data_IF_137988334534
#
_entry.id   IF_137988334534
#
_cell.length_a   1.000
_cell.length_b   1.000
_cell.length_c   1.000
_cell.angle_alpha   90.00
_cell.angle_beta   90.00
_cell.angle_gamma   90.00
#
_symmetry.space_group_name_H-M   'P 1'
#
loop_
_entity.id
_entity.type
_entity.pdbx_description
1 polymer ?
#
# COMPACT_ATOMS: atom_id res chain seq x y z
N UNK A 1 -32.14 -5.78 6.31
CA UNK A 1 -31.41 -6.52 6.95
C UNK A 1 -30.43 -6.94 7.08
N UNK A 2 -29.78 -7.54 7.97
CA UNK A 2 -28.23 -7.68 7.37
C UNK A 2 -27.61 -8.89 6.71
N UNK A 3 -26.91 -7.90 5.78
CA UNK A 3 -26.79 -9.11 4.08
C UNK A 3 -26.05 -10.30 4.64
N UNK A 4 -26.69 -11.54 4.61
CA UNK A 4 -25.98 -12.46 4.93
C UNK A 4 -25.03 -13.28 4.08
N UNK A 5 -23.64 -13.31 4.10
CA UNK A 5 -22.40 -14.19 3.03
C UNK A 5 -23.24 -15.16 2.59
N UNK A 6 -23.46 -14.97 0.95
CA UNK A 6 -23.56 -15.84 -0.25
C UNK A 6 -22.42 -17.23 0.28
N UNK A 7 -22.95 -18.81 0.81
CA UNK A 7 -22.40 -19.92 1.05
C UNK A 7 -21.55 -20.36 0.40
N UNK A 8 -21.39 -19.52 -1.16
CA UNK A 8 -19.49 -19.93 -1.43
C UNK A 8 -18.92 -19.01 -1.11
N UNK A 9 -19.09 -17.75 -1.04
CA UNK A 9 -18.69 -16.79 0.39
C UNK A 9 -17.56 -17.41 1.46
N UNK A 10 -18.29 -17.95 1.70
CA UNK A 10 -18.72 -18.71 3.40
C UNK A 10 -17.85 -19.71 3.52
N UNK A 11 -17.34 -20.69 2.40
CA UNK A 11 -16.15 -22.02 2.68
C UNK A 11 -14.86 -21.12 2.05
N UNK A 12 -14.46 -20.14 1.54
CA UNK A 12 -13.38 -19.32 1.28
C UNK A 12 -12.81 -18.72 2.34
N UNK A 13 -13.09 -18.65 4.02
CA UNK A 13 -12.61 -18.70 4.92
C UNK A 13 -13.06 -16.73 5.72
N UNK A 14 -13.93 -16.30 4.57
CA UNK A 14 -13.92 -14.66 5.37
C UNK A 14 -15.09 -14.30 6.47
N UNK A 15 -14.58 -13.46 6.95
CA UNK A 15 -15.25 -13.10 8.57
C UNK A 15 -15.52 -12.07 7.89
N UNK A 16 -17.08 -11.58 7.42
CA UNK A 16 -17.88 -10.77 7.46
C UNK A 16 -18.01 -9.75 9.02
N UNK A 17 -17.52 -8.19 8.91
CA UNK A 17 -17.73 -7.43 9.92
C UNK A 17 -18.73 -6.28 9.23
N UNK A 18 -19.71 -5.91 10.47
CA UNK A 18 -20.58 -4.77 10.10
C UNK A 18 -20.19 -3.19 10.74
N UNK A 19 -19.68 -2.41 9.59
CA UNK A 19 -19.65 -1.28 10.02
C UNK A 19 -20.43 -0.28 9.36
N UNK A 20 -20.80 0.81 10.16
CA UNK A 20 -21.72 1.32 10.10
C UNK A 20 -21.25 3.08 9.64
N UNK A 21 -21.05 3.53 8.39
CA UNK A 21 -20.63 4.66 7.83
C UNK A 21 -21.19 5.67 8.50
N UNK A 22 -22.73 5.69 8.93
CA UNK A 22 -23.15 6.76 9.33
C UNK A 22 -23.00 7.25 11.04
N UNK A 23 -22.34 6.53 11.46
CA UNK A 23 -22.83 6.52 13.07
C UNK A 23 -21.21 6.32 13.68
N UNK A 24 -20.26 6.27 13.54
CA UNK A 24 -18.50 6.25 13.22
C UNK A 24 -17.29 6.79 12.11
N UNK A 25 -16.69 7.44 12.31
CA UNK A 25 -15.60 8.23 11.47
C UNK A 25 -14.63 6.88 11.56
N UNK A 26 -14.53 6.31 12.93
CA UNK A 26 -13.77 5.00 13.16
C UNK A 26 -14.02 3.87 12.25
N UNK A 27 -12.87 2.93 12.18
CA UNK A 27 -13.24 2.04 11.75
C UNK A 27 -13.21 0.77 12.82
N UNK A 28 -13.57 -0.22 12.48
CA UNK A 28 -13.96 -1.45 13.18
C UNK A 28 -12.76 -2.01 14.33
N UNK A 29 -12.86 -1.48 15.78
CA UNK A 29 -12.23 -1.92 16.89
C UNK A 29 -11.14 -2.94 16.40
N UNK A 30 -12.32 -4.27 16.55
CA UNK A 30 -11.53 -5.20 16.54
C UNK A 30 -10.54 -5.98 15.44
N UNK A 31 -10.74 -4.91 14.61
CA UNK A 31 -9.36 -5.34 13.32
C UNK A 31 -8.60 -4.53 13.31
N UNK A 32 -7.03 -4.92 13.55
CA UNK A 32 -6.02 -4.59 13.85
C UNK A 32 -5.05 -5.31 13.04
N UNK A 33 -3.63 -4.92 12.75
CA UNK A 33 -2.82 -5.47 12.08
C UNK A 33 -2.89 -5.55 11.32
N UNK A 34 -3.62 -4.93 10.05
CA UNK A 34 -3.71 -5.57 8.73
C UNK A 34 -2.46 -5.42 7.94
N UNK A 35 -2.27 -6.07 7.20
CA UNK A 35 -1.25 -5.77 5.89
C UNK A 35 -1.61 -5.05 4.80
N UNK A 36 -3.34 -5.07 4.75
CA UNK A 36 -3.54 -4.23 3.45
C UNK A 36 -4.99 -4.23 3.84
N UNK A 37 -5.19 -2.60 3.53
CA UNK A 37 -7.06 -2.38 3.77
C UNK A 37 -7.18 -2.12 2.27
N UNK A 38 -8.23 -2.95 1.76
CA UNK A 38 -9.23 -2.54 0.33
C UNK A 38 -10.09 -1.42 1.00
N UNK A 39 -10.13 -0.27 0.16
CA UNK A 39 -11.68 0.77 0.28
C UNK A 39 -11.79 0.80 -1.71
N UNK A 40 -12.81 0.71 -1.63
CA UNK A 40 -13.85 0.93 -2.52
C UNK A 40 -14.69 2.25 -2.46
N UNK A 41 -14.64 3.70 -2.77
CA UNK A 41 -14.95 4.38 -2.57
C UNK A 41 -15.34 5.85 -3.65
N UNK A 42 -16.94 6.57 -3.46
CA UNK A 42 -17.53 7.34 -4.23
C UNK A 42 -17.76 8.84 -3.30
N UNK A 43 -18.27 9.94 -4.11
CA UNK A 43 -18.22 10.77 -3.30
C UNK A 43 -19.43 10.57 -2.19
N UNK A 44 -20.52 10.23 -2.17
CA UNK A 44 -21.66 9.98 -1.55
C UNK A 44 -20.71 9.04 0.01
N UNK A 45 -19.77 8.37 -0.09
CA UNK A 45 -18.96 7.90 1.40
C UNK A 45 -18.10 9.10 1.91
N UNK A 46 -17.25 9.34 0.58
CA UNK A 46 -16.18 10.69 1.84
C UNK A 46 -17.12 11.59 2.22
N UNK A 47 -17.71 12.26 1.05
CA UNK A 47 -18.78 13.24 1.84
C UNK A 47 -19.00 13.09 3.28
N UNK A 48 -19.55 12.07 3.71
CA UNK A 48 -20.06 11.78 4.84
C UNK A 48 -18.99 11.38 5.88
N UNK A 49 -17.85 11.83 5.57
CA UNK A 49 -16.94 11.21 6.94
C UNK A 49 -15.76 12.11 7.22
N UNK A 50 -15.59 12.09 8.17
CA UNK A 50 -14.47 13.73 8.90
C UNK A 50 -13.28 12.58 8.17
N UNK A 51 -13.15 13.28 7.06
CA UNK A 51 -11.52 12.53 6.07
C UNK A 51 -10.06 12.39 7.23
N UNK A 52 -10.25 13.26 8.23
CA UNK A 52 -9.06 12.97 9.04
C UNK A 52 -8.96 11.93 10.10
N UNK A 53 -10.34 11.92 10.52
CA UNK A 53 -10.68 11.10 11.47
C UNK A 53 -10.72 9.22 10.96
N UNK A 54 -10.68 9.09 9.39
CA UNK A 54 -11.23 8.53 8.94
C UNK A 54 -9.50 8.04 8.42
N UNK A 55 -8.74 8.74 8.37
CA UNK A 55 -7.53 8.41 7.89
C UNK A 55 -6.65 7.96 9.62
N UNK A 56 -6.85 8.37 10.51
CA UNK A 56 -6.51 8.27 11.49
C UNK A 56 -6.50 6.77 12.31
N UNK A 57 -7.88 6.42 11.83
CA UNK A 57 -8.84 5.42 11.98
C UNK A 57 -7.52 3.99 11.33
N UNK A 58 -7.73 4.46 9.93
CA UNK A 58 -7.20 3.35 9.24
C UNK A 58 -5.88 3.27 9.39
N UNK A 59 -5.02 4.52 10.27
CA UNK A 59 -3.48 4.02 10.06
C UNK A 59 -3.52 2.99 11.69
N UNK A 60 -4.44 3.41 12.48
CA UNK A 60 -4.55 2.81 13.77
C UNK A 60 -4.55 1.52 13.50
N UNK A 61 -5.76 0.92 12.22
CA UNK A 61 -5.53 -0.44 12.12
C UNK A 61 -4.31 -0.96 11.26
N UNK A 62 -3.82 -0.95 10.12
CA UNK A 62 -2.92 -0.50 9.47
C UNK A 62 -1.61 -1.22 10.27
N UNK A 63 -0.98 -1.96 10.28
CA UNK A 63 0.35 -2.51 10.64
C UNK A 63 1.51 -1.49 10.19
N UNK A 64 2.66 -1.33 10.86
CA UNK A 64 4.02 -0.58 10.05
C UNK A 64 4.01 -1.21 9.21
N UNK A 65 4.62 -0.14 7.85
CA UNK A 65 4.43 -0.39 6.89
C UNK A 65 3.51 -1.27 5.74
N UNK A 66 2.39 -1.37 6.57
CA UNK A 66 1.07 -1.87 5.57
C UNK A 66 0.91 -0.76 4.61
N UNK A 67 -0.73 -1.26 4.18
CA UNK A 67 -0.74 -0.81 2.78
C UNK A 67 -2.56 -0.13 2.54
N UNK A 68 -2.79 0.70 2.09
CA UNK A 68 -4.08 0.87 2.00
C UNK A 68 -4.34 1.54 0.59
N UNK A 69 -5.18 0.37 0.09
CA UNK A 69 -5.59 0.73 -1.71
C UNK A 69 -6.62 1.38 -1.49
N UNK A 70 -6.96 2.58 -2.20
CA UNK A 70 -8.26 3.16 -2.70
C UNK A 70 -8.48 3.04 -3.86
N UNK A 71 -9.84 2.89 -4.31
CA UNK A 71 -10.57 2.39 -5.91
C UNK A 71 -11.77 3.58 -5.70
N UNK A 72 -11.74 4.49 -6.76
CA UNK A 72 -12.79 5.21 -7.00
C UNK A 72 -12.76 5.28 -8.58
N UNK A 73 -14.66 5.26 -9.00
CA UNK A 73 -14.89 5.66 -10.43
C UNK A 73 -14.25 7.30 -10.27
N UNK A 74 -13.29 7.64 -11.35
CA UNK A 74 -14.03 9.54 -11.84
C UNK A 74 -15.08 9.82 -12.63
N UNK A 75 -15.54 8.85 -13.68
CA UNK A 75 -16.36 8.89 -15.23
C UNK A 75 -17.20 7.85 -14.66
N UNK A 76 -18.63 7.45 -15.34
CA UNK A 76 -19.45 6.84 -15.37
C UNK A 76 -19.17 6.57 -16.87
N UNK A 77 -19.44 5.67 -17.62
CA UNK A 77 -20.00 5.03 -18.92
C UNK A 77 -21.88 5.23 -19.12
N UNK A 78 -22.00 5.66 -20.06
CA UNK A 78 -23.32 5.97 -20.63
C UNK A 78 -24.58 4.56 -20.24
N UNK A 79 -24.32 3.26 -20.02
CA UNK A 79 -25.35 2.05 -19.30
C UNK A 79 -25.29 2.63 -17.83
N UNK A 80 -23.98 2.77 -17.30
CA UNK A 80 -24.18 2.76 -16.17
C UNK A 80 -25.06 4.01 -15.80
N UNK A 81 -24.86 5.06 -16.41
CA UNK A 81 -25.88 6.36 -15.91
C UNK A 81 -27.57 5.92 -16.36
N UNK A 82 -27.54 5.29 -17.29
CA UNK A 82 -29.09 4.62 -17.54
C UNK A 82 -29.59 3.25 -16.39
N UNK A 83 -28.64 2.96 -15.93
CA UNK A 83 -28.86 2.65 -14.81
C UNK A 83 -29.09 2.88 -14.07
N UNK A 84 -28.55 3.57 -13.46
CA UNK A 84 -28.63 4.27 -11.89
C UNK A 84 -29.95 5.63 -12.17
N UNK A 85 -30.41 6.13 -13.28
CA UNK A 85 -31.90 6.77 -13.60
C UNK A 85 -32.16 5.67 -13.12
N UNK A 86 -32.47 4.74 -14.00
CA UNK A 86 -33.82 3.65 -13.92
C UNK A 86 -34.23 3.46 -12.04
N UNK A 87 -32.91 3.67 -11.85
CA UNK A 87 -32.72 2.61 -10.15
C UNK A 87 -33.07 4.93 -9.22
N UNK A 88 -33.30 5.44 -9.92
CA UNK A 88 -33.45 7.14 -8.97
C UNK A 88 -32.56 7.14 -8.53
N UNK A 89 -31.44 7.20 -9.10
CA UNK A 89 -29.91 7.23 -7.91
C UNK A 89 -28.95 8.20 -8.87
N UNK A 90 -28.54 9.37 -8.49
CA UNK A 90 -28.08 10.33 -8.82
C UNK A 90 -26.77 9.97 -9.60
N UNK A 91 -26.23 10.15 -10.83
CA UNK A 91 -24.55 9.87 -10.99
C UNK A 91 -23.59 10.17 -10.37
N UNK A 92 -23.73 11.67 -9.80
CA UNK A 92 -22.81 12.81 -9.33
C UNK A 92 -22.65 12.22 -7.84
N UNK A 93 -23.11 10.89 -7.56
CA UNK A 93 -22.80 10.58 -5.96
C UNK A 93 -21.56 9.40 -6.12
N UNK A 94 -21.64 8.38 -7.58
CA UNK A 94 -21.07 7.40 -7.63
C UNK A 94 -19.45 8.16 -8.38
N UNK A 95 -19.57 8.92 -8.64
CA UNK A 95 -18.29 9.24 -9.21
C UNK A 95 -17.56 10.01 -7.77
N UNK A 96 -16.09 9.68 -7.82
CA UNK A 96 -15.19 10.57 -6.62
C UNK A 96 -14.31 11.85 -7.78
N UNK A 97 -15.17 12.75 -7.12
CA UNK A 97 -14.53 14.67 -7.76
C UNK A 97 -12.74 14.77 -7.33
N UNK A 98 -12.30 15.02 -8.84
CA UNK A 98 -10.83 15.08 -8.31
C UNK A 98 -10.81 16.47 -6.99
N UNK A 99 -11.33 17.25 -6.92
CA UNK A 99 -11.24 17.90 -5.48
C UNK A 99 -10.87 17.18 -4.30
N UNK A 100 -12.01 16.27 -4.32
CA UNK A 100 -12.12 14.92 -3.06
C UNK A 100 -10.79 14.11 -3.12
N UNK A 101 -10.66 13.54 -4.50
CA UNK A 101 -9.18 12.59 -4.53
C UNK A 101 -8.05 13.53 -3.80
N UNK A 102 -7.69 15.35 -4.74
CA UNK A 102 -6.49 15.71 -4.33
C UNK A 102 -6.48 15.81 -2.52
N UNK A 103 -7.55 16.24 -2.12
CA UNK A 103 -7.95 16.38 -0.65
C UNK A 103 -7.77 15.36 0.31
N UNK A 104 -7.93 13.89 -0.05
CA UNK A 104 -7.67 12.47 0.73
C UNK A 104 -6.10 12.22 0.80
N UNK A 105 -5.82 13.11 -0.78
CA UNK A 105 -4.40 12.43 -0.84
C UNK A 105 -3.18 13.43 0.44
N UNK A 106 -4.05 14.75 0.15
CA UNK A 106 -2.71 15.53 0.98
C UNK A 106 -3.23 15.35 2.47
N UNK A 107 -4.40 14.90 2.99
CA UNK A 107 -5.04 14.23 4.36
C UNK A 107 -4.31 13.07 4.59
N UNK A 108 -4.49 12.08 3.72
CA UNK A 108 -2.94 10.81 3.77
C UNK A 108 -1.96 11.02 4.22
N UNK A 109 -1.27 11.58 3.14
CA UNK A 109 0.24 12.44 3.62
C UNK A 109 0.40 12.65 5.13
N UNK A 110 -0.36 13.76 5.08
CA UNK A 110 -0.59 14.79 6.67
C UNK A 110 -0.19 14.06 7.76
N UNK A 111 -1.21 12.58 8.15
CA UNK A 111 -1.42 11.62 9.14
C UNK A 111 -0.60 10.57 8.64
N UNK A 112 0.67 10.84 7.80
CA UNK A 112 1.72 9.42 7.83
C UNK A 112 1.31 8.14 7.12
N UNK A 113 0.92 8.17 5.73
CA UNK A 113 0.93 7.84 4.77
C UNK A 113 1.89 8.46 3.70
N UNK A 114 1.45 7.55 2.67
CA UNK A 114 2.90 8.19 1.47
C UNK A 114 1.95 7.30 0.33
N UNK A 115 1.78 8.15 -0.49
CA UNK A 115 1.42 8.00 -1.62
C UNK A 115 2.41 6.77 -2.31
N UNK A 116 2.44 6.06 -2.99
CA UNK A 116 3.51 4.78 -3.53
C UNK A 116 2.80 4.61 -5.02
N UNK A 117 1.46 4.48 -5.76
CA UNK A 117 1.33 4.09 -6.68
C UNK A 117 0.11 5.22 -6.73
N UNK A 118 -0.46 5.85 -7.94
CA UNK A 118 -1.64 6.01 -8.79
C UNK A 118 -1.61 5.07 -10.21
N UNK A 119 -2.60 4.83 -10.07
CA UNK A 119 -2.98 3.92 -11.37
C UNK A 119 -4.73 4.36 -12.13
N UNK A 120 -4.69 3.96 -13.32
CA UNK A 120 -5.59 4.84 -13.93
C UNK A 120 -6.38 3.73 -15.10
N UNK A 121 -6.75 3.36 -14.94
CA UNK A 121 -7.75 2.98 -16.49
C UNK A 121 -7.73 3.71 -17.79
N UNK A 122 -7.41 4.97 -17.53
CA UNK A 122 -7.86 5.89 -18.68
C UNK A 122 -9.55 6.47 -19.23
N UNK A 123 -10.30 5.53 -18.28
CA UNK A 123 -11.52 5.62 -18.86
C UNK A 123 -12.56 5.97 -17.83
N UNK A 124 -12.63 5.39 -16.58
CA UNK A 124 -13.78 5.58 -15.47
C UNK A 124 -13.02 5.62 -14.27
N UNK A 125 -11.78 4.66 -13.97
CA UNK A 125 -11.31 4.46 -12.85
C UNK A 125 -10.04 4.71 -12.36
N UNK A 126 -9.87 4.75 -11.04
CA UNK A 126 -8.50 5.01 -10.49
C UNK A 126 -8.07 4.80 -9.18
N UNK A 127 -6.93 3.93 -8.94
CA UNK A 127 -6.74 3.57 -7.80
C UNK A 127 -5.29 4.30 -7.35
N UNK A 128 -5.26 4.32 -5.88
CA UNK A 128 -4.35 5.05 -5.29
C UNK A 128 -3.72 3.79 -4.21
N UNK A 129 -2.68 3.74 -4.39
CA UNK A 129 -1.61 2.79 -3.44
C UNK A 129 -0.93 3.33 -2.26
N UNK A 130 -1.63 3.76 -1.18
CA UNK A 130 -1.09 4.78 0.37
C UNK A 130 -0.19 3.76 0.98
N UNK A 131 1.40 3.85 1.59
CA UNK A 131 1.89 3.06 2.82
C UNK A 131 2.54 3.76 3.60
N UNK A 132 1.74 3.18 5.27
CA UNK A 132 1.70 3.62 6.14
C UNK A 132 3.47 3.65 6.52
N UNK A 133 4.00 4.64 7.14
CA UNK A 133 5.01 5.21 7.32
C UNK A 133 5.83 4.46 8.78
N UNK A 134 6.57 4.43 8.80
CA UNK A 134 7.54 4.22 10.22
C UNK A 134 7.41 5.51 10.62
N UNK A 135 6.97 5.70 11.66
CA UNK A 135 7.68 6.61 13.09
C UNK A 135 9.17 6.86 13.02
N UNK A 136 9.81 5.86 12.85
CA UNK A 136 11.25 6.18 13.02
C UNK A 136 12.06 5.39 12.32
N UNK A 137 12.71 6.41 10.56
CA UNK A 137 13.81 5.44 10.08
C UNK A 137 14.83 5.49 10.89
N UNK A 138 14.76 4.00 10.88
CA UNK A 138 16.23 3.76 11.42
C UNK A 138 17.55 3.59 10.39
N UNK A 139 18.99 3.55 11.40
CA UNK A 139 19.73 3.88 9.82
C UNK A 139 19.48 3.22 8.78
N UNK A 140 20.24 3.53 7.82
CA UNK A 140 20.28 2.73 6.50
C UNK A 140 21.26 2.30 5.97
N UNK A 141 21.85 1.14 5.88
CA UNK A 141 22.82 0.08 5.65
C UNK A 141 22.52 -0.17 4.15
N UNK A 142 24.01 0.45 3.44
CA UNK A 142 24.34 0.50 1.80
C UNK A 142 25.27 -0.17 1.52
N UNK A 143 24.90 -1.65 0.29
CA UNK A 143 26.00 -2.33 -0.08
C UNK A 143 26.00 -2.41 -1.03
N UNK A 144 26.83 -1.53 -1.67
CA UNK A 144 26.72 -1.94 -3.59
C UNK A 144 26.93 -3.65 -3.96
N UNK A 145 26.30 -3.81 -4.77
CA UNK A 145 26.48 -4.91 -5.45
C UNK A 145 27.14 -4.99 -6.79
N UNK A 146 28.22 -5.30 -6.95
CA UNK A 146 29.25 -5.07 -8.32
C UNK A 146 29.34 -6.48 -8.67
N UNK A 147 29.48 -6.50 -9.72
CA UNK A 147 29.61 -7.64 -10.73
C UNK A 147 31.23 -8.40 -10.85
N UNK A 148 32.13 -7.32 -10.01
CA UNK A 148 33.41 -7.17 -9.82
C UNK A 148 33.26 -7.75 -7.93
N UNK A 149 34.49 -8.26 -7.18
CA UNK A 149 34.95 -8.23 -5.80
C UNK A 149 33.72 -9.33 -5.23
N UNK A 150 32.70 -9.93 -5.62
CA UNK A 150 31.71 -10.62 -5.40
C UNK A 150 32.09 -11.14 -3.65
N UNK A 151 33.84 -11.63 -3.55
CA UNK A 151 34.03 -12.45 -2.06
C UNK A 151 33.26 -10.74 -0.84
N UNK A 152 33.80 -9.68 -1.15
CA UNK A 152 33.49 -8.62 -0.39
C UNK A 152 31.85 -8.17 0.03
N UNK A 153 31.70 -8.32 -0.78
CA UNK A 153 30.10 -7.84 -0.90
C UNK A 153 28.96 -8.87 -0.11
N UNK A 154 29.35 -10.05 -0.84
CA UNK A 154 28.64 -11.38 -0.46
C UNK A 154 28.89 -11.60 1.52
N UNK A 155 30.02 -11.30 2.01
CA UNK A 155 30.57 -11.59 2.98
C UNK A 155 29.51 -10.39 3.96
N UNK A 156 29.66 -9.11 3.38
CA UNK A 156 28.50 -8.22 4.19
C UNK A 156 27.73 -8.31 4.23
N UNK A 157 26.74 -8.85 3.48
CA UNK A 157 25.20 -9.28 3.44
C UNK A 157 25.50 -10.33 4.34
N UNK A 158 25.71 -11.26 4.37
CA UNK A 158 25.96 -12.48 5.37
C UNK A 158 25.97 -11.80 7.27
N UNK A 159 27.14 -11.45 7.24
CA UNK A 159 27.18 -10.26 8.35
C UNK A 159 25.81 -9.30 8.68
N UNK A 160 25.46 -8.38 7.82
CA UNK A 160 24.22 -7.65 8.18
C UNK A 160 23.23 -9.00 8.49
N UNK A 161 22.65 -9.87 7.45
CA UNK A 161 21.86 -10.61 7.75
C UNK A 161 21.75 -11.35 8.99
N UNK A 162 22.97 -11.99 9.50
CA UNK A 162 22.85 -12.54 10.97
C UNK A 162 22.76 -11.72 11.83
N UNK A 163 23.61 -10.52 11.83
CA UNK A 163 22.68 -9.30 13.09
C UNK A 163 21.34 -9.40 13.00
N UNK A 164 21.01 -9.15 11.73
CA UNK A 164 19.40 -8.90 11.56
C UNK A 164 18.68 -9.99 11.88
N UNK A 165 19.21 -11.31 12.50
CA UNK A 165 18.04 -13.11 12.13
C UNK A 165 16.90 -12.80 13.60
N UNK A 166 17.62 -12.05 14.59
CA UNK A 166 16.89 -12.21 16.21
C UNK A 166 16.22 -10.65 16.61
N UNK A 167 16.58 -9.41 15.82
CA UNK A 167 16.16 -8.22 16.13
C UNK A 167 14.66 -7.66 15.26
N UNK A 168 13.64 -7.93 16.23
CA UNK A 168 12.04 -7.54 15.59
C UNK A 168 12.19 -5.91 15.19
N UNK A 169 13.11 -4.95 15.53
CA UNK A 169 13.58 -4.04 14.87
C UNK A 169 15.15 -3.89 14.05
N UNK A 170 14.93 -5.08 13.59
CA UNK A 170 16.46 -4.84 12.59
C UNK A 170 16.43 -3.73 11.13
N UNK A 171 17.77 -3.07 10.76
CA UNK A 171 17.66 -1.95 10.04
C UNK A 171 17.14 -2.12 8.81
N UNK A 172 17.09 -1.37 7.64
CA UNK A 172 16.93 -2.19 6.35
C UNK A 172 18.01 -2.37 5.88
N UNK A 173 18.47 -3.36 4.93
CA UNK A 173 19.60 -3.23 4.29
C UNK A 173 19.69 -3.41 3.36
N UNK A 174 20.25 -2.18 2.19
CA UNK A 174 19.70 -1.29 1.37
C UNK A 174 20.48 -2.06 0.22
N UNK A 175 20.41 -3.02 -0.73
CA UNK A 175 21.64 -3.67 -1.73
C UNK A 175 21.57 -2.43 -3.12
N UNK A 176 22.60 -2.34 -3.81
CA UNK A 176 22.41 -1.27 -4.73
C UNK A 176 23.09 -1.37 -6.02
N UNK A 177 22.33 -1.81 -7.12
CA UNK A 177 23.13 -2.65 -8.69
C UNK A 177 23.30 -1.04 -9.32
N UNK A 178 24.02 -0.75 -9.88
CA UNK A 178 24.24 0.38 -10.39
C UNK A 178 25.84 0.25 -10.89
N UNK A 179 25.78 -0.86 -11.08
CA UNK A 179 27.53 -1.00 -12.04
C UNK A 179 27.37 -1.25 -13.64
N UNK A 180 25.83 -2.06 -14.07
CA UNK A 180 25.57 -2.55 -15.19
C UNK A 180 24.11 -3.05 -15.67
N UNK A 181 23.44 -2.58 -16.40
CA UNK A 181 22.14 -3.19 -16.89
C UNK A 181 21.78 -4.60 -16.38
N UNK A 182 23.22 -5.36 -16.69
CA UNK A 182 22.93 -7.25 -16.79
C UNK A 182 23.11 -7.67 -15.16
N UNK A 183 23.05 -6.40 -14.25
CA UNK A 183 23.21 -7.39 -13.03
C UNK A 183 22.08 -7.91 -12.07
N UNK A 184 22.45 -8.52 -11.41
CA UNK A 184 21.29 -10.22 -11.03
C UNK A 184 20.55 -9.46 -9.72
N UNK A 185 20.89 -8.29 -8.96
CA UNK A 185 20.02 -7.63 -8.15
C UNK A 185 18.95 -8.07 -7.91
N UNK A 186 17.97 -7.85 -8.78
CA UNK A 186 16.60 -8.21 -8.58
C UNK A 186 16.08 -10.02 -7.79
N UNK A 187 16.95 -10.83 -9.46
CA UNK A 187 16.75 -12.01 -8.56
C UNK A 187 17.42 -12.55 -7.27
N UNK A 188 19.18 -12.08 -7.27
CA UNK A 188 19.30 -12.03 -6.11
C UNK A 188 18.42 -11.73 -4.72
N UNK A 189 17.56 -10.66 -4.83
CA UNK A 189 17.20 -10.12 -3.87
C UNK A 189 15.59 -10.46 -3.63
N UNK A 190 14.91 -11.25 -4.49
CA UNK A 190 13.96 -11.97 -4.64
C UNK A 190 14.11 -13.58 -3.41
N UNK A 191 15.30 -14.07 -4.01
CA UNK A 191 15.90 -15.50 -3.37
C UNK A 191 15.96 -14.79 -1.62
N UNK A 192 17.10 -13.61 -1.54
CA UNK A 192 17.22 -13.25 -0.46
C UNK A 192 16.14 -12.96 1.12
N UNK A 193 14.85 -12.26 0.31
CA UNK A 193 13.77 -12.30 1.20
C UNK A 193 13.19 -13.72 1.55
N UNK A 194 13.34 -14.68 0.96
CA UNK A 194 12.75 -15.60 1.41
C UNK A 194 13.74 -16.54 2.73
N UNK A 195 15.21 -15.85 2.97
CA UNK A 195 15.71 -16.60 4.10
C UNK A 195 15.77 -15.94 5.40
N UNK A 196 16.55 -16.24 6.18
CA UNK A 196 16.22 -15.92 7.78
C UNK A 196 16.96 -14.72 7.87
N UNK A 197 16.31 -13.65 8.20
CA UNK A 197 16.45 -12.55 8.12
C UNK A 197 16.28 -11.51 6.85
N UNK A 198 15.80 -11.85 5.68
CA UNK A 198 15.86 -11.48 4.68
C UNK A 198 14.35 -10.37 4.79
N UNK A 199 13.67 -10.65 5.23
CA UNK A 199 12.99 -9.30 5.80
C UNK A 199 13.04 -7.91 5.69
N UNK A 200 14.09 -7.42 6.08
CA UNK A 200 14.65 -5.93 5.83
C UNK A 200 15.69 -6.11 4.93
N UNK A 201 15.82 -6.74 4.13
CA UNK A 201 16.53 -6.62 2.42
C UNK A 201 15.66 -5.69 1.90
N UNK A 202 16.16 -4.62 1.00
CA UNK A 202 15.60 -4.00 0.39
C UNK A 202 16.47 -3.50 -1.15
N UNK A 203 16.23 -3.00 -2.71
CA UNK A 203 17.06 -3.38 -3.58
C UNK A 203 16.84 -2.03 -3.89
N UNK A 204 17.90 -1.53 -4.69
CA UNK A 204 17.74 -0.22 -5.59
C UNK A 204 18.77 -0.97 -6.76
N UNK A 205 17.89 -0.67 -8.23
CA UNK A 205 18.10 -1.15 -8.81
C UNK A 205 18.60 0.10 -10.55
N UNK A 206 19.87 0.53 -10.40
CA UNK A 206 19.86 1.82 -11.72
C UNK A 206 20.09 1.74 -12.47
N UNK A 207 19.49 0.99 -13.68
CA UNK A 207 19.15 0.37 -14.88
C UNK A 207 19.94 1.15 -15.96
N UNK A 208 19.94 2.56 -15.98
CA UNK A 208 20.11 3.69 -16.79
C UNK A 208 21.45 4.16 -16.45
N UNK A 209 22.21 3.44 -14.85
CA UNK A 209 23.69 3.52 -14.05
C UNK A 209 23.68 5.23 -14.33
N UNK A 210 22.52 5.83 -13.90
CA UNK A 210 22.54 7.17 -13.74
C UNK A 210 22.63 7.80 -12.51
N UNK A 211 22.92 7.09 -11.22
CA UNK A 211 23.06 7.17 -9.92
C UNK A 211 24.79 7.74 -9.76
N UNK A 212 25.00 8.66 -8.95
CA UNK A 212 26.41 8.71 -9.04
C UNK A 212 26.76 7.77 -8.19
N UNK A 213 28.66 7.18 -8.35
CA UNK A 213 29.20 6.49 -8.30
C UNK A 213 29.89 7.16 -6.43
#
# INVERSE_FOLDING_TARGET
MPSTLPDDVKSLGFKMLEWDLQNSNNFIKDVSSLDLLVLKTNNFVVNNWNIKEQIKSFKDCVKENGFLLMSYRHVLTPPEIAILELLNREAKHEILNKSEVENYISMAEKNGFKLVSHKTDSITSSQLLFRKLRQQMKDIEVIHILNENYDEWVEAIKEKMAENKDADTANNIWLVGNDTALNGIIGLTNCLRLESGGQHIRCLFDYDNKLPK
#
